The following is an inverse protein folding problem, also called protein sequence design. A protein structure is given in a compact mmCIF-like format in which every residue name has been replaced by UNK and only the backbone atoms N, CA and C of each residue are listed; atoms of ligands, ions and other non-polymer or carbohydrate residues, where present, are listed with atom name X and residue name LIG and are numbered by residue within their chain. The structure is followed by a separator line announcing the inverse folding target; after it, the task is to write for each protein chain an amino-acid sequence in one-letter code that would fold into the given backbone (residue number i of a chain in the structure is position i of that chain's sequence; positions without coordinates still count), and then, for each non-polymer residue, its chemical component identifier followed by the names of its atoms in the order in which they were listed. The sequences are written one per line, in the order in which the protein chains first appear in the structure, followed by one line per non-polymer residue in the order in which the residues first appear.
data_IF_624057199854
#
_entry.id   IF_624057199854
#
_cell.length_a   1.000
_cell.length_b   1.000
_cell.length_c   1.000
_cell.angle_alpha   90.00
_cell.angle_beta   90.00
_cell.angle_gamma   90.00
#
_symmetry.space_group_name_H-M   'P 1'
#
loop_
_entity.id
_entity.type
_entity.pdbx_description
1 polymer ?
#
# COMPACT_ATOMS: atom_id res chain seq x y z
N UNK A 1 20.80 -34.94 -23.60
CA UNK A 1 21.69 -33.70 -22.56
C UNK A 1 20.61 -32.38 -22.68
N UNK A 2 19.36 -31.91 -22.41
CA UNK A 2 19.25 -31.04 -22.21
C UNK A 2 19.03 -30.03 -21.43
N UNK A 3 20.28 -29.05 -20.97
CA UNK A 3 20.08 -28.16 -20.74
C UNK A 3 19.55 -27.06 -21.21
N UNK A 4 18.84 -25.88 -21.01
CA UNK A 4 18.80 -24.48 -20.73
C UNK A 4 17.36 -24.18 -20.80
N UNK A 5 17.25 -23.15 -19.66
CA UNK A 5 16.38 -21.70 -19.57
C UNK A 5 16.68 -21.43 -18.05
N UNK A 6 17.32 -20.69 -17.57
CA UNK A 6 16.43 -19.70 -16.09
C UNK A 6 16.73 -18.67 -16.49
N UNK A 7 15.60 -18.48 -16.82
CA UNK A 7 15.34 -16.46 -17.15
C UNK A 7 15.00 -16.28 -15.21
N UNK A 8 16.37 -15.49 -14.95
CA UNK A 8 16.42 -15.14 -13.68
C UNK A 8 15.56 -13.54 -13.84
N UNK A 9 14.19 -13.43 -14.05
CA UNK A 9 13.47 -12.46 -14.56
C UNK A 9 13.01 -11.94 -13.19
N UNK A 10 13.68 -10.69 -12.94
CA UNK A 10 13.35 -10.43 -11.23
C UNK A 10 11.99 -8.99 -11.44
N UNK A 11 12.13 -8.60 -12.71
CA UNK A 11 10.70 -8.18 -13.07
C UNK A 11 9.97 -8.61 -14.45
N UNK A 12 8.68 -8.04 -13.48
CA UNK A 12 7.56 -8.32 -14.67
C UNK A 12 7.44 -7.02 -14.79
N UNK A 13 6.26 -7.65 -16.06
CA UNK A 13 5.39 -5.86 -16.87
C UNK A 13 4.21 -5.81 -16.56
N UNK A 14 3.76 -4.74 -16.37
CA UNK A 14 2.35 -4.59 -16.46
C UNK A 14 1.74 -3.61 -17.60
N UNK A 15 0.99 -3.53 -17.97
CA UNK A 15 -0.07 -2.86 -19.21
C UNK A 15 -0.84 -2.11 -18.25
N UNK A 16 -0.84 -0.97 -18.58
CA UNK A 16 -2.58 -0.14 -18.25
C UNK A 16 -2.95 0.24 -19.31
N UNK A 17 -4.59 1.10 -19.38
CA UNK A 17 -4.93 1.73 -20.28
C UNK A 17 -4.12 2.68 -20.86
N UNK A 18 -4.04 2.93 -22.19
CA UNK A 18 -3.64 4.66 -23.08
C UNK A 18 -3.71 5.89 -22.36
N UNK A 19 -4.82 5.83 -22.05
CA UNK A 19 -5.71 6.88 -21.50
C UNK A 19 -4.90 7.58 -20.20
N UNK A 20 -5.04 6.40 -19.18
CA UNK A 20 -3.87 6.75 -18.13
C UNK A 20 -2.85 7.26 -17.97
N UNK A 21 -2.14 5.83 -18.75
CA UNK A 21 -0.53 6.58 -19.21
C UNK A 21 -0.33 7.84 -19.76
N UNK A 22 -1.29 8.56 -20.54
CA UNK A 22 -1.62 9.89 -21.13
C UNK A 22 -1.54 10.97 -19.61
N UNK A 23 -2.28 10.73 -19.01
CA UNK A 23 -3.17 11.68 -17.66
C UNK A 23 -1.70 11.34 -16.88
N UNK A 24 -1.14 10.32 -16.64
CA UNK A 24 0.02 10.48 -15.71
C UNK A 24 1.02 10.74 -16.40
N UNK A 25 1.44 10.98 -17.79
CA UNK A 25 2.79 11.76 -18.31
C UNK A 25 2.44 13.36 -18.54
N UNK A 26 1.24 13.46 -18.35
CA UNK A 26 0.79 14.97 -18.64
C UNK A 26 1.14 15.78 -16.82
N UNK A 27 0.31 14.79 -16.30
CA UNK A 27 0.95 15.21 -14.40
C UNK A 27 2.32 14.86 -14.46
N UNK A 28 3.06 14.53 -14.91
CA UNK A 28 4.62 14.84 -14.40
C UNK A 28 4.80 16.11 -15.25
N UNK A 29 4.60 16.39 -16.75
CA UNK A 29 5.00 16.94 -17.64
C UNK A 29 4.79 18.74 -17.01
N UNK A 30 3.54 18.81 -16.43
CA UNK A 30 2.99 20.04 -16.17
C UNK A 30 3.56 20.37 -14.60
N UNK A 31 3.97 19.01 -13.88
CA UNK A 31 4.52 19.98 -12.70
C UNK A 31 5.50 18.86 -12.70
N UNK A 32 6.66 19.25 -12.75
CA UNK A 32 8.14 18.92 -12.98
C UNK A 32 8.76 19.28 -11.12
N UNK A 33 7.89 19.98 -10.37
CA UNK A 33 8.05 20.14 -9.04
C UNK A 33 8.13 19.12 -8.12
N UNK A 34 7.03 17.67 -9.07
CA UNK A 34 6.88 16.24 -8.35
C UNK A 34 7.72 15.57 -8.50
N UNK A 35 9.24 15.32 -8.70
CA UNK A 35 10.36 14.92 -8.52
C UNK A 35 9.95 13.32 -9.45
N UNK A 36 8.87 13.39 -10.23
CA UNK A 36 9.25 12.18 -10.83
C UNK A 36 9.71 12.62 -12.53
N UNK A 37 10.39 11.76 -13.10
CA UNK A 37 11.06 12.02 -14.45
C UNK A 37 10.62 10.98 -15.11
N UNK A 38 9.63 9.51 -14.37
CA UNK A 38 8.91 9.07 -15.64
C UNK A 38 7.59 8.57 -15.04
N UNK A 39 6.45 7.70 -15.95
CA UNK A 39 5.73 7.27 -15.72
C UNK A 39 5.82 6.14 -14.90
N UNK A 40 6.84 5.36 -15.42
CA UNK A 40 7.09 4.28 -14.64
C UNK A 40 7.53 4.22 -12.82
N UNK A 41 7.83 5.62 -12.86
CA UNK A 41 8.79 5.87 -11.19
C UNK A 41 7.73 6.07 -10.05
N UNK A 42 6.24 6.79 -11.32
CA UNK A 42 5.09 7.28 -10.08
C UNK A 42 4.35 5.77 -9.96
N UNK A 43 3.83 5.53 -11.16
CA UNK A 43 3.59 4.32 -10.86
C UNK A 43 4.41 2.76 -9.67
N UNK A 44 5.47 2.70 -9.85
CA UNK A 44 6.09 2.04 -8.67
C UNK A 44 5.90 2.52 -7.24
N UNK A 45 5.85 3.87 -7.27
CA UNK A 45 5.85 4.52 -5.92
C UNK A 45 3.90 4.31 -5.54
N UNK A 46 3.11 4.60 -6.28
CA UNK A 46 1.86 4.67 -6.26
C UNK A 46 1.41 3.39 -5.23
N UNK A 47 1.77 2.03 -6.54
CA UNK A 47 1.87 0.36 -6.19
C UNK A 47 2.47 0.54 -4.69
N UNK A 48 3.61 0.80 -4.29
CA UNK A 48 4.02 0.65 -3.17
C UNK A 48 3.37 1.22 -1.85
N UNK A 49 2.82 2.37 -2.27
CA UNK A 49 1.81 3.37 -1.55
C UNK A 49 0.69 2.53 -1.03
N UNK A 50 0.12 2.12 -2.15
CA UNK A 50 -1.73 1.36 -2.18
C UNK A 50 -0.88 0.14 -1.35
N UNK A 51 0.00 -0.88 -1.63
CA UNK A 51 0.20 -2.24 -0.74
C UNK A 51 0.70 -1.72 0.75
N UNK A 52 0.76 -0.69 1.07
CA UNK A 52 1.46 -0.28 2.69
C UNK A 52 0.08 0.30 3.11
N UNK A 53 -1.03 0.61 2.31
CA UNK A 53 -2.59 1.08 2.60
C UNK A 53 -3.14 -0.26 3.20
N UNK A 54 -3.05 -1.37 2.23
CA UNK A 54 -3.79 -2.06 2.26
C UNK A 54 -3.57 -2.90 3.64
N UNK A 55 -2.08 -3.38 3.84
CA UNK A 55 -1.30 -3.92 5.35
C UNK A 55 -2.03 -3.36 6.46
N UNK A 56 -1.85 -1.64 6.10
CA UNK A 56 -2.50 -0.91 7.00
C UNK A 56 -3.76 -1.50 8.05
N UNK A 57 -4.81 -1.40 6.24
CA UNK A 57 -6.22 -1.74 6.80
C UNK A 57 -6.26 -2.88 7.17
N UNK A 58 -5.94 -3.91 6.76
CA UNK A 58 -5.58 -4.72 7.50
C UNK A 58 -5.01 -5.07 8.76
N UNK A 59 -4.24 -4.30 9.03
CA UNK A 59 -3.51 -4.92 10.62
C UNK A 59 -4.72 -3.25 11.65
N UNK A 60 -5.23 -2.96 11.38
CA UNK A 60 -6.06 -1.72 11.74
C UNK A 60 -7.67 -2.58 12.09
N UNK A 61 -7.65 -4.31 11.06
CA UNK A 61 -8.80 -4.33 11.32
C UNK A 61 -9.18 -5.57 12.15
N UNK A 62 -7.92 -5.70 12.92
CA UNK A 62 -8.11 -6.51 14.05
C UNK A 62 -7.07 -6.28 15.45
N UNK A 63 -8.06 -5.48 16.28
CA UNK A 63 -8.48 -5.70 17.69
C UNK A 63 -8.95 -7.01 17.95
N UNK A 64 -8.44 -8.08 18.72
CA UNK A 64 -8.80 -9.41 18.69
C UNK A 64 -9.76 -9.59 20.01
N UNK A 65 -11.24 -10.40 19.62
CA UNK A 65 -12.06 -10.14 20.87
C UNK A 65 -11.34 -9.85 22.24
N UNK A 66 -10.75 -10.39 22.40
CA UNK A 66 -9.47 -10.27 23.90
C UNK A 66 -9.06 -9.52 24.49
N UNK A 67 -8.73 -8.39 23.69
CA UNK A 67 -8.03 -7.06 24.06
C UNK A 67 -9.40 -6.04 23.97
N UNK A 68 -10.33 -5.94 22.86
CA UNK A 68 -11.60 -5.96 23.21
C UNK A 68 -12.32 -5.42 24.98
N UNK A 69 -12.56 -6.96 24.77
CA UNK A 69 -12.91 -7.63 26.20
C UNK A 69 -11.81 -6.95 28.09
N UNK A 70 -10.75 -6.52 27.52
CA UNK A 70 -9.66 -6.32 28.59
C UNK A 70 -9.58 -4.27 28.19
N UNK A 71 -10.10 -4.28 27.32
CA UNK A 71 -10.15 -2.62 27.40
C UNK A 71 -11.53 -2.80 27.75
N UNK A 72 -12.49 -3.06 28.16
CA UNK A 72 -13.97 -2.95 27.98
C UNK A 72 -13.46 -2.98 29.59
N UNK A 73 -12.72 -3.75 30.39
CA UNK A 73 -12.84 -4.36 31.91
C UNK A 73 -11.73 -3.23 32.64
N UNK A 74 -10.89 -2.35 31.96
CA UNK A 74 -10.26 -1.25 32.29
C UNK A 74 -11.09 0.04 32.47
N UNK A 75 -11.89 0.14 31.16
CA UNK A 75 -12.70 1.81 31.25
C UNK A 75 -14.15 1.32 32.88
N UNK A 76 -14.50 0.27 32.98
CA UNK A 76 -15.28 -0.11 33.75
C UNK A 76 -14.47 0.56 35.13
N UNK A 77 -13.43 -0.64 35.69
CA UNK A 77 -13.16 -0.56 36.97
C UNK A 77 -12.50 1.17 37.11
N UNK A 78 -11.83 2.01 35.73
CA UNK A 78 -11.87 3.41 35.91
C UNK A 78 -13.09 3.62 36.15
N UNK A 79 -14.52 3.31 35.83
CA UNK A 79 -15.82 4.17 36.16
C UNK A 79 -16.11 3.91 37.79
N UNK A 80 -15.71 2.60 37.91
CA UNK A 80 -16.07 2.51 39.48
C UNK A 80 -15.08 3.50 40.73
N UNK A 81 -13.79 3.40 39.86
CA UNK A 81 -13.03 3.80 40.52
C UNK A 81 -13.15 6.02 41.01
N UNK A 82 -14.09 6.22 40.33
CA UNK A 82 -14.87 7.87 39.86
C UNK A 82 -15.97 7.44 40.45
N UNK A 83 -16.70 6.73 41.35
CA UNK A 83 -17.61 7.48 42.00
C UNK A 83 -17.60 6.69 43.30
#
# INVERSE_FOLDING_TARGET
MKRQKVPNNKYSTISIPQELHEEIEELITKNPGLGYTSVAELCKEAIRLRLSEIKMEKQERYISQREVEELLEMIERNLRRRK
#
